data_IF_539544228250
#
_entry.id   IF_539544228250
#
_cell.length_a   1.000
_cell.length_b   1.000
_cell.length_c   1.000
_cell.angle_alpha   90.00
_cell.angle_beta   90.00
_cell.angle_gamma   90.00
#
_symmetry.space_group_name_H-M   'P 1'
#
loop_
_entity.id
_entity.type
_entity.pdbx_description
1 polymer ?
#
# COMPACT_ATOMS: atom_id res chain seq x y z
N UNK A 1 -7.06 22.82 15.50
CA UNK A 1 -6.68 21.21 15.77
C UNK A 1 -8.66 20.68 15.44
N UNK A 2 -8.36 19.81 14.01
CA UNK A 2 -9.73 18.94 14.64
C UNK A 2 -9.74 18.36 15.67
N UNK A 3 -10.64 18.01 16.53
CA UNK A 3 -11.11 17.19 17.40
C UNK A 3 -11.05 15.89 16.61
N UNK A 4 -10.23 14.85 17.30
CA UNK A 4 -10.34 12.96 17.16
C UNK A 4 -11.89 13.23 16.11
N UNK A 5 -12.86 13.44 17.25
CA UNK A 5 -14.07 13.16 16.40
C UNK A 5 -14.57 13.71 14.90
N UNK A 6 -13.93 14.93 14.97
CA UNK A 6 -14.30 15.34 13.50
C UNK A 6 -13.12 14.47 12.66
N UNK A 7 -12.64 14.66 12.74
CA UNK A 7 -11.63 13.58 12.02
C UNK A 7 -12.38 12.29 11.45
N UNK A 8 -12.52 11.66 12.61
CA UNK A 8 -12.83 10.13 12.20
C UNK A 8 -14.51 10.29 11.89
N UNK A 9 -15.40 11.71 11.56
CA UNK A 9 -16.34 11.97 10.81
C UNK A 9 -16.09 12.09 9.03
N UNK A 10 -14.90 13.12 8.68
CA UNK A 10 -14.18 13.02 7.74
C UNK A 10 -13.86 11.86 7.30
N UNK A 11 -12.97 10.91 7.33
CA UNK A 11 -13.05 9.54 7.41
C UNK A 11 -13.77 9.16 6.58
N UNK A 12 -14.86 9.18 7.03
CA UNK A 12 -15.80 8.04 6.93
C UNK A 12 -16.65 8.72 5.47
N UNK A 13 -16.97 10.22 5.29
CA UNK A 13 -17.42 10.75 4.75
C UNK A 13 -16.60 10.74 3.04
N UNK A 14 -15.69 10.67 3.51
CA UNK A 14 -14.54 10.87 1.78
C UNK A 14 -14.28 9.15 1.68
N UNK A 15 -14.34 8.16 2.70
CA UNK A 15 -13.88 6.54 2.57
C UNK A 15 -12.46 6.49 2.22
N UNK A 16 -12.14 7.60 3.52
CA UNK A 16 -10.18 7.53 3.53
C UNK A 16 -10.23 7.24 4.88
N UNK A 17 -8.95 5.93 4.96
CA UNK A 17 -8.49 5.90 6.87
C UNK A 17 -7.87 7.20 7.07
N UNK A 18 -7.12 6.63 8.32
CA UNK A 18 -6.66 8.30 9.03
C UNK A 18 -4.95 8.91 8.11
N UNK A 19 -4.39 7.33 7.60
CA UNK A 19 -3.21 7.97 6.77
C UNK A 19 -3.23 8.62 5.21
N UNK A 20 -4.28 8.02 4.72
CA UNK A 20 -4.70 8.85 3.64
C UNK A 20 -5.41 9.99 3.76
N UNK A 21 -6.37 10.29 4.92
CA UNK A 21 -7.29 11.37 5.00
C UNK A 21 -6.11 12.64 5.51
N UNK A 22 -4.67 12.38 6.15
CA UNK A 22 -3.92 13.31 6.10
C UNK A 22 -3.06 13.65 5.12
N UNK A 23 -3.04 12.61 4.39
CA UNK A 23 -2.40 12.38 2.84
C UNK A 23 -2.84 13.56 2.49
N UNK A 24 -4.30 13.46 1.67
CA UNK A 24 -5.42 14.58 0.95
C UNK A 24 -5.29 15.76 1.92
N UNK A 25 -5.46 16.11 3.36
CA UNK A 25 -5.26 17.32 3.68
C UNK A 25 -4.28 17.69 3.20
N UNK A 26 -3.06 17.37 2.99
CA UNK A 26 -1.68 17.99 2.97
C UNK A 26 -1.46 18.05 1.21
N UNK A 27 -1.94 17.29 0.67
CA UNK A 27 -1.83 17.25 -1.17
C UNK A 27 -2.83 18.79 -1.33
N UNK A 28 -3.69 18.80 -0.81
CA UNK A 28 -4.73 19.50 -1.03
C UNK A 28 -4.67 20.95 -0.62
N UNK A 29 -4.23 21.10 0.62
CA UNK A 29 -3.84 22.15 1.17
C UNK A 29 -2.50 23.03 0.83
N UNK A 30 -1.51 22.15 0.04
CA UNK A 30 -0.47 22.18 -0.90
C UNK A 30 -0.81 23.22 -2.04
N UNK A 31 -1.88 21.99 -2.82
CA UNK A 31 -2.26 22.77 -4.26
C UNK A 31 -3.08 23.95 -3.93
N UNK A 32 -3.86 24.49 -3.14
CA UNK A 32 -4.72 25.94 -2.44
C UNK A 32 -3.72 27.00 -2.30
N UNK A 33 -2.90 26.68 -2.02
CA UNK A 33 -1.70 27.45 -1.84
C UNK A 33 -0.79 27.81 -2.89
N UNK A 34 -0.84 26.48 -3.58
CA UNK A 34 0.08 27.14 -4.97
C UNK A 34 -1.00 27.86 -6.19
N UNK A 35 -2.45 28.45 -6.12
CA UNK A 35 -3.05 28.88 -6.67
C UNK A 35 -3.00 30.43 -6.44
N UNK A 36 -2.87 31.10 -7.70
CA UNK A 36 -2.72 32.55 -7.46
C UNK A 36 -3.65 33.03 -6.92
N UNK A 37 -5.05 32.66 -7.03
CA UNK A 37 -6.77 33.18 -6.70
C UNK A 37 -7.38 31.65 -6.16
N UNK A 38 -7.64 32.00 -5.07
CA UNK A 38 -8.60 31.05 -4.52
C UNK A 38 -10.10 30.80 -5.11
N UNK A 39 -10.29 30.71 -6.29
CA UNK A 39 -11.33 30.42 -6.78
C UNK A 39 -12.29 29.01 -6.50
N UNK A 40 -13.51 28.86 -6.38
CA UNK A 40 -14.79 28.10 -6.67
C UNK A 40 -13.81 26.92 -7.24
N UNK A 41 -13.62 27.19 -8.45
CA UNK A 41 -13.26 26.43 -9.49
C UNK A 41 -11.97 25.73 -8.75
N UNK A 42 -11.06 26.42 -8.17
CA UNK A 42 -9.81 25.99 -7.67
C UNK A 42 -9.89 24.63 -7.01
N UNK A 43 -10.93 25.10 -5.98
CA UNK A 43 -11.41 24.58 -4.87
C UNK A 43 -11.77 23.20 -5.51
N UNK A 44 -12.58 23.23 -6.35
CA UNK A 44 -13.45 22.14 -7.15
C UNK A 44 -12.38 20.91 -7.39
N UNK A 45 -10.85 21.28 -8.41
CA UNK A 45 -10.42 21.09 -8.72
C UNK A 45 -9.25 20.38 -7.98
N UNK A 46 -9.22 20.91 -7.11
CA UNK A 46 -8.56 19.96 -5.96
C UNK A 46 -8.70 18.60 -5.07
N UNK A 47 -10.42 18.83 -5.51
CA UNK A 47 -10.90 16.90 -5.39
C UNK A 47 -10.39 15.96 -6.49
N UNK A 48 -9.45 16.53 -7.43
CA UNK A 48 -9.03 15.73 -8.05
C UNK A 48 -8.04 14.88 -7.46
N UNK A 49 -7.50 14.91 -6.33
CA UNK A 49 -6.54 14.18 -5.20
C UNK A 49 -7.08 13.47 -4.30
N UNK A 50 -8.44 14.02 -4.29
CA UNK A 50 -9.29 12.75 -3.84
C UNK A 50 -9.23 11.42 -4.49
N UNK A 51 -9.46 12.08 -5.99
CA UNK A 51 -9.90 10.63 -6.85
C UNK A 51 -8.47 10.06 -7.07
N UNK A 52 -7.11 11.04 -7.18
CA UNK A 52 -5.69 10.27 -7.65
C UNK A 52 -5.59 9.25 -5.96
N UNK A 53 -6.04 9.80 -5.08
CA UNK A 53 -5.23 8.99 -3.76
C UNK A 53 -6.55 7.34 -3.71
N UNK A 54 -7.72 7.75 -3.91
CA UNK A 54 -8.65 6.28 -4.38
C UNK A 54 -8.31 5.54 -5.47
N UNK A 55 -7.53 5.77 -6.32
CA UNK A 55 -6.96 5.39 -7.33
C UNK A 55 -5.51 4.92 -6.89
N UNK A 56 -4.68 5.09 -6.78
CA UNK A 56 -3.44 4.68 -5.93
C UNK A 56 -3.68 3.59 -4.95
N UNK A 57 -5.11 3.55 -3.82
CA UNK A 57 -5.69 2.89 -2.95
C UNK A 57 -6.10 1.64 -3.82
N UNK A 58 -6.44 1.28 -4.74
CA UNK A 58 -7.26 0.28 -5.66
C UNK A 58 -6.06 -0.42 -6.61
N UNK A 59 -5.11 0.33 -6.92
CA UNK A 59 -3.98 0.24 -7.70
C UNK A 59 -3.23 -1.22 -6.57
N UNK A 60 -2.95 -0.31 -5.12
CA UNK A 60 -2.51 -1.01 -4.10
C UNK A 60 -3.26 -2.32 -3.83
N UNK A 61 -4.52 -2.15 -3.75
CA UNK A 61 -5.11 -4.06 -3.59
C UNK A 61 -5.43 -4.80 -4.34
N UNK A 62 -5.32 -4.09 -6.31
CA UNK A 62 -5.43 -5.04 -7.37
C UNK A 62 -4.22 -6.00 -7.07
N UNK A 63 -2.86 -4.97 -6.72
CA UNK A 63 -2.01 -5.39 -6.53
C UNK A 63 -1.89 -6.53 -5.32
N UNK A 64 -2.26 -6.03 -4.41
CA UNK A 64 -2.66 -7.21 -3.50
C UNK A 64 -3.68 -8.20 -3.44
N UNK A 65 -4.42 -8.43 -4.37
CA UNK A 65 -5.17 -9.54 -5.27
C UNK A 65 -4.68 -10.42 -6.08
N UNK A 66 -3.47 -9.64 -7.06
CA UNK A 66 -2.81 -10.44 -7.93
C UNK A 66 -2.02 -11.59 -7.73
N UNK A 67 -1.31 -11.60 -5.87
CA UNK A 67 -1.15 -12.65 -5.62
C UNK A 67 -1.62 -13.40 -4.61
N UNK A 68 -1.49 -14.73 -5.34
CA UNK A 68 -2.80 -15.75 -4.19
C UNK A 68 -1.75 -16.71 -3.58
N UNK A 69 -1.87 -16.97 -1.97
CA UNK A 69 -1.43 -17.99 -0.88
C UNK A 69 -2.59 -18.09 -0.21
N UNK A 70 -2.14 -19.35 0.06
CA UNK A 70 -3.25 -19.63 1.65
C UNK A 70 -3.17 -19.33 3.08
N UNK A 71 -1.49 -19.28 2.63
CA UNK A 71 -0.49 -19.29 4.34
C UNK A 71 -0.79 -17.66 4.76
N UNK A 72 -0.97 -17.64 5.67
CA UNK A 72 -1.61 -16.31 6.33
C UNK A 72 -0.23 -15.46 6.35
N UNK A 73 1.04 -16.09 6.77
CA UNK A 73 2.36 -15.52 6.64
C UNK A 73 2.86 -14.65 5.14
N UNK A 74 2.72 -15.99 4.29
CA UNK A 74 2.84 -15.09 3.02
C UNK A 74 2.11 -13.76 2.67
N UNK A 75 0.80 -14.23 2.90
CA UNK A 75 -0.28 -12.73 2.81
C UNK A 75 0.37 -11.72 3.05
N UNK A 76 0.53 -11.74 4.85
CA UNK A 76 1.24 -10.67 5.22
C UNK A 76 2.54 -10.26 4.68
N UNK A 77 3.56 -11.20 4.34
CA UNK A 77 4.63 -10.61 4.03
C UNK A 77 5.21 -10.88 2.47
N UNK A 78 4.15 -10.86 1.50
CA UNK A 78 4.25 -10.82 0.73
C UNK A 78 5.09 -9.90 -0.36
N UNK A 79 4.86 -8.47 -0.24
CA UNK A 79 5.95 -7.88 -0.93
C UNK A 79 7.41 -7.93 -0.27
N UNK A 80 7.57 -8.12 0.73
CA UNK A 80 9.05 -7.95 1.43
C UNK A 80 9.60 -9.63 0.34
N UNK A 81 8.44 -10.92 0.14
CA UNK A 81 9.41 -11.92 -0.39
C UNK A 81 9.37 -11.96 -1.70
N UNK A 82 8.86 -10.95 -2.23
CA UNK A 82 8.86 -10.72 -3.83
C UNK A 82 9.97 -10.22 -4.06
N UNK A 83 10.21 -9.01 -2.94
CA UNK A 83 11.41 -8.21 -3.10
C UNK A 83 13.19 -8.70 -3.26
N UNK A 84 12.84 -9.82 -1.95
CA UNK A 84 14.40 -10.29 -1.74
C UNK A 84 14.35 -11.41 -2.47
N UNK A 85 13.26 -12.11 -3.33
CA UNK A 85 13.78 -12.93 -4.52
C UNK A 85 13.88 -12.41 -5.43
N UNK A 86 13.10 -11.24 -6.09
CA UNK A 86 13.38 -10.20 -7.58
C UNK A 86 15.43 -10.14 -7.21
N UNK A 87 15.61 -9.27 -6.14
CA UNK A 87 17.16 -9.54 -5.72
C UNK A 87 17.86 -10.37 -5.55
N UNK A 88 17.36 -11.93 -5.64
CA UNK A 88 18.29 -12.97 -6.09
C UNK A 88 17.87 -13.48 -5.37
N UNK A 89 17.71 -13.91 -3.59
CA UNK A 89 17.96 -14.42 -2.94
C UNK A 89 16.82 -15.57 -2.72
N UNK A 90 17.33 -17.00 -2.58
CA UNK A 90 16.85 -18.10 -2.72
C UNK A 90 16.11 -18.20 -1.84
N UNK A 91 14.58 -19.13 -1.92
CA UNK A 91 13.82 -19.36 -1.05
C UNK A 91 14.10 -20.06 0.27
N UNK A 92 15.39 -20.24 0.89
CA UNK A 92 16.11 -20.89 2.68
C UNK A 92 16.40 -19.78 2.96
N UNK A 93 17.41 -18.57 1.88
CA UNK A 93 17.35 -17.64 2.71
C UNK A 93 16.79 -17.03 2.83
N UNK A 94 15.16 -16.66 1.95
CA UNK A 94 14.33 -15.60 2.08
C UNK A 94 13.65 -15.98 3.50
N UNK A 95 13.28 -17.42 3.80
CA UNK A 95 12.77 -18.07 4.33
C UNK A 95 13.33 -17.93 6.11
N UNK A 96 14.92 -17.87 6.21
CA UNK A 96 15.73 -17.22 7.42
C UNK A 96 15.58 -15.84 8.09
N UNK A 97 15.58 -14.58 6.37
CA UNK A 97 15.26 -13.16 6.87
C UNK A 97 13.93 -13.27 7.66
N UNK A 98 12.82 -13.71 6.93
CA UNK A 98 11.64 -13.65 7.66
C UNK A 98 11.78 -14.12 9.17
N UNK A 99 12.42 -15.11 9.90
CA UNK A 99 12.13 -15.86 11.03
C UNK A 99 13.38 -14.18 11.86
N UNK A 100 14.41 -14.00 11.28
CA UNK A 100 15.13 -12.78 11.98
C UNK A 100 14.61 -12.14 11.89
N UNK A 101 13.75 -11.21 10.48
CA UNK A 101 13.39 -9.50 10.83
C UNK A 101 11.79 -9.65 11.63
N UNK A 102 11.08 -10.98 11.31
CA UNK A 102 9.81 -10.98 12.08
C UNK A 102 9.18 -12.13 13.12
N UNK A 103 10.60 -13.02 13.43
CA UNK A 103 10.29 -14.12 14.19
C UNK A 103 9.46 -14.95 13.98
N UNK A 104 9.12 -15.20 12.26
CA UNK A 104 7.82 -15.69 11.59
C UNK A 104 8.98 -17.03 10.54
N UNK A 105 8.21 -18.45 10.96
CA UNK A 105 8.74 -19.71 10.15
C UNK A 105 7.13 -19.90 9.29
N UNK A 106 8.58 -19.63 7.71
CA UNK A 106 7.66 -19.79 6.58
C UNK A 106 8.81 -20.57 5.94
N UNK A 107 8.28 -22.30 5.61
CA UNK A 107 8.89 -23.09 4.81
C UNK A 107 9.39 -22.68 3.79
N UNK A 108 10.67 -23.01 3.25
CA UNK A 108 10.99 -23.16 2.09
C UNK A 108 9.77 -23.49 0.76
N UNK A 109 8.77 -24.73 0.92
CA UNK A 109 8.34 -24.75 -0.01
C UNK A 109 7.39 -24.05 -0.12
N UNK A 110 6.71 -23.03 0.85
CA UNK A 110 5.39 -22.51 1.26
C UNK A 110 6.07 -21.14 0.34
N UNK A 111 7.50 -20.69 0.34
CA UNK A 111 7.74 -19.23 -0.60
C UNK A 111 7.90 -19.97 -2.01
N UNK A 112 8.25 -21.31 -2.34
CA UNK A 112 8.50 -21.79 -3.65
C UNK A 112 7.27 -22.14 -4.26
N UNK A 113 5.83 -22.57 -3.42
CA UNK A 113 4.99 -22.85 -3.98
C UNK A 113 3.96 -21.14 -4.60
N UNK A 114 4.71 -20.27 -3.70
CA UNK A 114 3.99 -19.28 -3.49
C UNK A 114 4.46 -17.96 -4.82
N UNK A 115 5.89 -17.94 -5.16
CA UNK A 115 6.60 -17.91 -5.91
C UNK A 115 6.35 -18.23 -7.71
N UNK A 116 6.29 -20.04 -7.32
CA UNK A 116 6.13 -20.42 -8.64
C UNK A 116 4.46 -19.75 -9.21
N UNK A 117 3.58 -20.19 -8.46
CA UNK A 117 1.72 -20.08 -8.37
C UNK A 117 1.65 -18.61 -9.21
N UNK A 118 2.27 -17.68 -8.69
CA UNK A 118 2.51 -16.21 -9.50
C UNK A 118 3.09 -16.04 -10.11
N UNK A 119 3.97 -16.70 -11.14
CA UNK A 119 4.71 -16.45 -12.24
C UNK A 119 5.72 -15.28 -11.88
N UNK A 120 6.53 -15.54 -10.63
CA UNK A 120 6.68 -14.10 -10.08
C UNK A 120 8.21 -14.43 -10.82
N UNK A 121 9.02 -13.29 -11.84
CA UNK A 121 10.03 -13.54 -12.02
C UNK A 121 11.57 -12.91 -11.46
N UNK A 122 12.54 -13.55 -11.63
CA UNK A 122 13.81 -12.58 -10.75
C UNK A 122 13.83 -11.13 -11.65
N UNK A 123 14.49 -10.40 -11.30
CA UNK A 123 15.32 -9.16 -11.83
C UNK A 123 16.49 -9.95 -12.39
N UNK A 124 16.72 -9.51 -13.66
CA UNK A 124 17.81 -9.90 -14.41
C UNK A 124 19.21 -9.33 -13.96
#
# INVERSE_FOLDING_TARGET
MFSKNKRKKYERLLGLDEDELKSFLKRYSYYLKSQDELSPNAILNGFFILASIRDEKDKIEALKAKYKSKNKYIIKYRDEIIDLYKNGLGYVRISKQLEVNHRVKVSKSSIERFIKTNEIMRDG
#
